data_IF_859603125502
#
_entry.id   IF_859603125502
#
_cell.length_a   1.000
_cell.length_b   1.000
_cell.length_c   1.000
_cell.angle_alpha   90.00
_cell.angle_beta   90.00
_cell.angle_gamma   90.00
#
_symmetry.space_group_name_H-M   'P 1'
#
loop_
_entity.id
_entity.type
_entity.pdbx_description
1 polymer ?
#
# COMPACT_ATOMS: atom_id res chain seq x y z
N UNK A 1 0.64 10.00 15.16
CA UNK A 1 0.63 8.55 14.77
C UNK A 1 -0.76 8.28 15.15
N UNK A 2 -2.12 8.09 14.48
CA UNK A 2 -3.17 7.50 14.60
C UNK A 2 -2.83 5.80 13.95
N UNK A 3 -2.90 5.18 15.38
CA UNK A 3 -2.99 3.52 14.92
C UNK A 3 -4.53 3.14 15.46
N UNK A 4 -5.30 3.18 14.32
CA UNK A 4 -6.38 2.98 14.35
C UNK A 4 -6.09 1.48 13.92
N UNK A 5 -5.30 1.00 14.23
CA UNK A 5 -5.66 -0.62 13.67
C UNK A 5 -7.26 -1.41 13.15
N UNK A 6 -7.77 -0.88 12.49
CA UNK A 6 -8.70 -1.04 11.76
C UNK A 6 -9.80 -2.44 12.32
N UNK A 7 -10.55 -2.26 13.32
CA UNK A 7 -10.86 -3.16 14.54
C UNK A 7 -11.81 -2.13 15.25
N UNK A 8 -12.14 -0.90 15.36
CA UNK A 8 -13.54 -0.71 16.09
C UNK A 8 -14.58 -0.57 14.90
N UNK A 9 -15.43 -1.53 15.41
CA UNK A 9 -17.42 -0.78 15.12
C UNK A 9 -18.05 0.73 15.37
N UNK A 10 -18.57 0.50 14.46
CA UNK A 10 -19.57 1.66 14.61
C UNK A 10 -19.04 3.21 14.85
N UNK A 11 -19.34 3.55 13.86
CA UNK A 11 -19.79 4.97 13.39
C UNK A 11 -19.72 5.71 11.82
N UNK A 12 -20.83 5.29 11.42
CA UNK A 12 -21.00 5.95 9.80
C UNK A 12 -21.34 7.01 9.64
N UNK A 13 -19.84 7.34 9.11
CA UNK A 13 -19.34 8.62 8.34
C UNK A 13 -19.09 7.82 7.15
N UNK A 14 -19.68 8.19 6.22
CA UNK A 14 -19.30 8.18 4.64
C UNK A 14 -17.89 8.46 4.56
N UNK A 15 -16.80 8.33 4.74
CA UNK A 15 -15.63 8.28 4.25
C UNK A 15 -15.39 8.22 2.72
N UNK A 16 -15.61 9.56 2.51
CA UNK A 16 -14.86 10.17 1.20
C UNK A 16 -13.50 9.40 0.60
N UNK A 17 -13.36 8.12 0.00
CA UNK A 17 -11.68 7.84 0.04
C UNK A 17 -11.40 8.66 -1.51
N UNK A 18 -10.50 9.29 -1.47
CA UNK A 18 -9.76 9.55 -2.95
C UNK A 18 -9.22 8.32 -3.56
N UNK A 19 -9.24 8.22 -4.87
CA UNK A 19 -9.54 7.38 -5.82
C UNK A 19 -7.76 6.56 -5.32
N UNK A 20 -7.10 5.21 -5.25
CA UNK A 20 -6.20 5.22 -5.24
C UNK A 20 -5.13 5.12 -7.03
N UNK A 21 -4.18 5.55 -6.37
CA UNK A 21 -3.27 5.80 -7.62
C UNK A 21 -2.59 4.62 -7.71
N UNK A 22 -3.16 3.93 -9.03
CA UNK A 22 -2.52 2.73 -10.23
C UNK A 22 -1.25 3.10 -10.74
N UNK A 23 -0.34 1.90 -9.92
CA UNK A 23 1.09 1.91 -10.40
C UNK A 23 1.04 1.13 -11.78
N UNK A 24 1.73 1.17 -12.74
CA UNK A 24 2.50 0.50 -14.11
C UNK A 24 3.58 -0.28 -13.07
N UNK A 25 3.68 -1.78 -14.15
CA UNK A 25 5.46 -2.37 -13.65
C UNK A 25 6.38 -1.09 -13.63
N UNK A 26 6.43 -0.12 -14.92
CA UNK A 26 7.29 0.14 -15.04
C UNK A 26 7.64 1.24 -13.74
N UNK A 27 6.36 2.56 -13.61
CA UNK A 27 6.51 2.91 -12.44
C UNK A 27 6.93 2.29 -11.35
N UNK A 28 6.06 1.66 -11.00
CA UNK A 28 6.89 0.46 -9.38
C UNK A 28 8.12 0.55 -9.62
N UNK A 29 8.94 0.17 -10.37
CA UNK A 29 10.35 -0.08 -10.96
C UNK A 29 11.18 0.79 -10.75
N UNK A 30 10.61 2.20 -11.52
CA UNK A 30 11.35 4.02 -10.68
C UNK A 30 11.21 4.23 -9.68
N UNK A 31 9.89 3.71 -8.72
CA UNK A 31 9.45 4.12 -7.93
C UNK A 31 10.62 3.86 -6.71
N UNK A 32 11.20 2.34 -6.77
CA UNK A 32 11.38 1.15 -5.62
C UNK A 32 12.69 2.19 -4.97
N UNK A 33 12.97 2.16 -3.78
CA UNK A 33 14.30 2.17 -2.90
C UNK A 33 14.80 1.15 -2.97
N UNK A 34 16.69 0.94 -2.74
CA UNK A 34 17.41 -0.22 -1.97
C UNK A 34 16.90 -1.30 -0.74
N UNK A 35 15.97 -0.31 -0.20
CA UNK A 35 15.19 -1.15 1.00
C UNK A 35 13.74 -1.72 1.07
N UNK A 36 13.54 -1.48 -0.29
CA UNK A 36 11.88 -1.73 -0.97
C UNK A 36 12.48 -2.92 -2.09
N UNK A 37 10.94 -4.00 -2.51
CA UNK A 37 10.86 -4.64 -3.25
C UNK A 37 9.53 -5.00 -3.86
N UNK A 38 9.47 -4.81 -4.82
CA UNK A 38 8.08 -4.92 -6.12
C UNK A 38 8.15 -6.42 -6.17
N UNK A 39 6.74 -7.05 -5.30
CA UNK A 39 6.16 -8.41 -5.86
C UNK A 39 4.80 -8.44 -6.72
N UNK A 40 5.38 -8.99 -7.96
CA UNK A 40 4.68 -9.11 -8.95
C UNK A 40 3.66 -10.88 -8.91
N UNK A 41 2.86 -10.31 -9.52
CA UNK A 41 1.89 -11.85 -9.47
C UNK A 41 1.24 -11.49 -11.11
N UNK A 42 0.17 -12.64 -11.48
CA UNK A 42 -0.02 -12.34 -13.16
C UNK A 42 -1.39 -11.40 -12.93
N UNK A 43 -1.88 -11.02 -12.16
CA UNK A 43 -3.44 -10.49 -11.58
C UNK A 43 -2.66 -9.14 -10.81
N UNK A 44 -1.60 -8.85 -10.15
CA UNK A 44 -1.16 -7.69 -9.13
C UNK A 44 0.09 -7.59 -8.98
N UNK A 45 0.36 -5.84 -9.08
CA UNK A 45 1.70 -5.95 -8.46
C UNK A 45 1.80 -4.74 -7.04
N UNK A 46 2.59 -4.88 -6.28
CA UNK A 46 2.64 -4.10 -5.03
C UNK A 46 4.54 -4.03 -4.61
N UNK A 47 4.38 -3.09 -3.99
CA UNK A 47 5.61 -2.47 -3.44
C UNK A 47 5.51 -3.12 -1.48
N UNK A 48 6.56 -3.30 -1.70
CA UNK A 48 6.88 -3.87 0.26
C UNK A 48 7.82 -3.44 0.65
N UNK A 49 8.19 -3.18 1.85
CA UNK A 49 9.74 -2.73 2.20
C UNK A 49 9.96 -4.40 2.63
N UNK A 50 11.76 -4.44 2.37
CA UNK A 50 12.55 -5.99 2.43
C UNK A 50 12.76 -6.17 3.71
N UNK A 51 13.00 -5.61 4.96
CA UNK A 51 12.28 -5.48 5.96
C UNK A 51 11.61 -5.10 6.81
N UNK A 52 10.40 -5.84 7.13
CA UNK A 52 9.51 -5.75 8.13
C UNK A 52 10.33 -5.16 9.44
N UNK A 53 10.65 -3.73 10.03
CA UNK A 53 11.11 -3.91 11.16
C UNK A 53 10.79 -4.68 12.29
N UNK A 54 10.98 -4.97 13.27
CA UNK A 54 10.98 -5.76 14.24
C UNK A 54 10.10 -5.26 15.36
#
# INVERSE_FOLDING_TARGET
KKLTNVRAAGSDEAVILTPPTVMTLEDCLSFINDDELVEVTPASIRLRKRVAAR
#
